data_IF_251032723543
#
_entry.id   IF_251032723543
#
_cell.length_a   1.000
_cell.length_b   1.000
_cell.length_c   1.000
_cell.angle_alpha   90.00
_cell.angle_beta   90.00
_cell.angle_gamma   90.00
#
_symmetry.space_group_name_H-M   'P 1'
#
loop_
_entity.id
_entity.type
_entity.pdbx_description
1 polymer ?
#
# COMPACT_ATOMS: atom_id res chain seq x y z
N UNK A 1 -2.87 -5.93 -3.73
CA UNK A 1 -4.35 -5.18 -3.35
C UNK A 1 -4.73 -5.02 -5.33
N UNK A 2 -6.15 -5.25 -5.42
CA UNK A 2 -6.65 -4.92 -6.42
C UNK A 2 -6.69 -6.13 -7.67
N UNK A 3 -6.75 -6.28 -8.50
CA UNK A 3 -6.33 -7.31 -9.91
C UNK A 3 -4.74 -6.63 -10.32
N UNK A 4 -4.36 -8.31 -10.20
CA UNK A 4 -2.52 -7.58 -11.20
C UNK A 4 -2.89 -8.78 -12.19
N UNK A 5 -2.15 -8.32 -13.33
CA UNK A 5 -1.19 -6.85 -13.52
C UNK A 5 -2.32 -5.63 -13.36
N UNK A 6 -1.46 -4.64 -12.82
CA UNK A 6 -2.29 -3.18 -13.32
C UNK A 6 -2.69 -2.61 -14.67
N UNK A 7 -4.06 -2.34 -14.87
CA UNK A 7 -4.57 -2.09 -15.59
C UNK A 7 -3.95 -0.28 -16.07
N UNK A 8 -2.83 -0.32 -17.65
CA UNK A 8 -2.34 0.94 -18.04
C UNK A 8 -3.18 1.93 -17.94
N UNK A 9 -4.82 1.71 -18.69
CA UNK A 9 -5.99 2.87 -18.73
C UNK A 9 -6.07 3.03 -18.00
N UNK A 10 -6.16 2.55 -16.55
CA UNK A 10 -7.06 3.35 -14.77
C UNK A 10 -5.72 3.69 -14.08
N UNK A 11 -6.36 5.12 -13.71
CA UNK A 11 -5.52 5.52 -12.56
C UNK A 11 -4.94 4.71 -11.63
N UNK A 12 -4.12 5.10 -10.96
CA UNK A 12 -3.71 4.41 -9.68
C UNK A 12 -3.64 4.94 -8.16
N UNK A 13 -4.19 4.53 -7.27
CA UNK A 13 -4.35 4.54 -5.90
C UNK A 13 -3.19 4.10 -5.09
N UNK A 14 -2.30 4.49 -4.50
CA UNK A 14 -1.38 3.55 -3.88
C UNK A 14 -1.51 4.36 -2.29
N UNK A 15 -2.36 3.42 -1.07
CA UNK A 15 -2.24 3.09 0.28
C UNK A 15 -1.62 2.93 1.17
N UNK A 16 -1.10 4.12 2.14
CA UNK A 16 -0.37 3.70 2.73
C UNK A 16 -0.65 4.00 4.31
N UNK A 17 -0.53 2.85 5.14
CA UNK A 17 -1.08 2.88 6.29
C UNK A 17 -0.08 3.67 7.30
N UNK A 18 -0.54 3.98 9.13
CA UNK A 18 -0.20 4.62 9.85
C UNK A 18 0.60 3.82 10.79
N UNK A 19 1.27 4.33 11.97
CA UNK A 19 1.57 3.48 12.68
C UNK A 19 1.11 2.22 13.21
N UNK A 20 1.85 1.23 13.23
CA UNK A 20 1.43 0.01 14.14
C UNK A 20 -0.01 -0.42 12.91
N UNK A 21 -0.33 -0.39 11.97
CA UNK A 21 -1.03 -0.67 10.81
C UNK A 21 -0.07 -1.61 9.78
N UNK A 22 -0.98 -2.48 8.83
CA UNK A 22 -0.51 -3.04 7.54
C UNK A 22 -1.96 -2.60 6.59
N UNK A 23 -1.26 -3.09 5.23
CA UNK A 23 -1.96 -3.02 4.18
C UNK A 23 -3.56 -3.72 4.49
N UNK A 24 -3.71 -4.19 4.85
CA UNK A 24 -5.02 -4.99 5.74
C UNK A 24 -6.03 -3.77 6.22
N UNK A 25 -5.93 -2.92 6.40
CA UNK A 25 -6.62 -1.33 6.65
C UNK A 25 -7.19 -0.50 5.58
N UNK A 26 -6.76 -1.16 5.14
CA UNK A 26 -7.80 -0.86 3.32
C UNK A 26 -8.50 -1.60 2.20
N UNK A 27 -8.82 -2.74 3.79
CA UNK A 27 -9.59 -3.75 2.70
C UNK A 27 -10.94 -3.52 2.22
N UNK A 28 -11.80 -2.00 2.89
CA UNK A 28 -12.91 -1.82 2.70
C UNK A 28 -12.54 -0.86 1.39
N UNK A 29 -11.64 -0.10 1.63
CA UNK A 29 -11.35 0.72 0.52
C UNK A 29 -10.87 0.31 -1.19
N UNK A 30 -10.22 -0.45 -0.97
CA UNK A 30 -9.82 -1.64 -2.10
C UNK A 30 -11.15 -2.35 -2.54
N UNK A 31 -11.85 -2.92 -1.76
CA UNK A 31 -13.34 -3.56 -2.23
C UNK A 31 -13.95 -2.21 -2.95
N UNK A 32 -14.18 -1.25 -2.22
CA UNK A 32 -15.23 -0.25 -3.04
C UNK A 32 -14.54 0.39 -4.35
N UNK A 33 -12.78 0.05 -4.37
CA UNK A 33 -12.57 1.21 -5.71
C UNK A 33 -12.13 0.06 -6.61
N UNK A 34 -11.78 -0.72 -6.53
CA UNK A 34 -10.65 -2.07 -7.37
C UNK A 34 -11.46 -2.27 -8.88
N UNK A 35 -13.08 -1.83 -8.85
CA UNK A 35 -13.48 -1.88 -10.31
C UNK A 35 -13.04 -0.45 -11.34
N UNK A 36 -13.46 1.01 -10.39
CA UNK A 36 -12.73 1.94 -11.11
C UNK A 36 -11.55 2.93 -11.32
N UNK A 37 -10.38 1.84 -10.60
CA UNK A 37 -9.24 2.57 -10.09
C UNK A 37 -8.16 1.27 -9.85
N UNK A 38 -6.96 1.44 -10.47
CA UNK A 38 -5.58 0.03 -9.99
C UNK A 38 -5.86 0.42 -8.50
N UNK A 39 -5.66 -0.48 -7.73
CA UNK A 39 -5.38 -0.45 -5.59
C UNK A 39 -4.44 -0.82 -5.72
N UNK A 40 -3.63 -0.53 -4.81
CA UNK A 40 -2.46 -0.85 -4.27
C UNK A 40 -2.58 -0.65 -2.88
N UNK A 41 -2.71 -1.40 -2.00
CA UNK A 41 -2.05 -1.29 -0.49
C UNK A 41 -0.23 -1.74 -0.06
N UNK A 42 -0.27 -1.44 0.63
CA UNK A 42 1.47 -2.01 0.95
C UNK A 42 1.65 -2.24 2.64
N UNK A 43 2.21 -2.83 2.72
CA UNK A 43 2.76 -3.14 4.58
C UNK A 43 4.36 -2.18 3.95
N UNK A 44 4.23 -1.05 4.85
CA UNK A 44 5.89 -0.88 5.14
C UNK A 44 6.73 -1.63 6.03
N UNK A 45 8.09 -1.20 5.77
CA UNK A 45 8.89 -1.76 6.31
C UNK A 45 8.84 -2.01 7.89
N UNK A 46 8.63 -3.38 8.33
CA UNK A 46 8.96 -3.64 10.08
C UNK A 46 7.14 -4.24 10.24
N UNK A 47 6.18 -3.82 8.98
CA UNK A 47 4.80 -4.27 9.70
C UNK A 47 4.26 -5.43 8.69
N UNK A 48 3.43 -5.78 8.65
CA UNK A 48 2.61 -6.85 7.91
C UNK A 48 3.73 -7.77 7.18
N UNK A 49 3.53 -8.01 6.11
CA UNK A 49 4.78 -9.02 5.41
C UNK A 49 6.03 -8.16 4.44
N UNK A 50 6.31 -7.10 4.91
CA UNK A 50 7.82 -6.44 4.67
C UNK A 50 8.53 -6.34 5.76
N UNK A 51 9.38 -7.66 6.13
CA UNK A 51 10.08 -7.97 7.28
C UNK A 51 9.65 -7.59 8.50
N UNK A 52 11.07 -7.57 9.58
CA UNK A 52 10.70 -7.40 10.74
C UNK A 52 11.44 -5.51 11.06
N UNK A 53 12.38 -4.97 10.06
CA UNK A 53 12.99 -3.88 10.72
C UNK A 53 12.15 -2.59 9.93
N UNK A 54 11.81 -1.83 10.93
CA UNK A 54 11.36 -0.48 10.32
C UNK A 54 12.28 0.28 9.81
N UNK A 55 12.00 1.57 9.72
CA UNK A 55 12.68 2.94 9.49
C UNK A 55 12.85 3.44 10.78
N UNK A 56 13.72 4.59 10.85
CA UNK A 56 14.06 5.10 11.85
C UNK A 56 13.55 6.73 11.51
N UNK A 57 13.52 6.76 10.22
CA UNK A 57 12.59 8.44 9.61
C UNK A 57 11.82 8.44 8.84
N UNK A 58 10.85 9.35 8.72
CA UNK A 58 9.73 9.29 7.45
C UNK A 58 10.24 9.52 6.14
N UNK A 59 11.41 10.71 6.02
CA UNK A 59 12.32 10.32 4.66
C UNK A 59 12.53 8.81 4.40
N UNK A 60 13.13 8.15 5.47
CA UNK A 60 13.65 6.81 5.26
C UNK A 60 12.20 5.75 4.45
N UNK A 61 11.39 6.14 5.34
CA UNK A 61 10.09 5.23 5.06
C UNK A 61 9.67 5.91 3.76
N UNK A 62 9.34 7.14 3.47
CA UNK A 62 8.88 7.59 1.41
C UNK A 62 10.46 6.88 0.97
N UNK A 63 11.08 6.79 0.95
CA UNK A 63 12.34 6.05 0.26
C UNK A 63 12.09 4.52 -0.30
N UNK A 64 10.97 4.11 0.18
CA UNK A 64 10.96 2.69 0.10
C UNK A 64 10.00 2.74 -1.10
N UNK A 65 8.82 3.65 -1.72
CA UNK A 65 7.87 3.85 -2.18
C UNK A 65 7.97 4.74 -3.78
N UNK A 66 9.52 4.77 -3.83
CA UNK A 66 10.26 5.91 -5.08
C UNK A 66 10.88 4.57 -5.83
#
# INVERSE_FOLDING_TARGET
>A
AGSWPLDTEKSTIVFIHGSGGSANYWKAQVQGLSERVNTVAVDLPGHGRSGKNGKNTIADYAQTMV
#
